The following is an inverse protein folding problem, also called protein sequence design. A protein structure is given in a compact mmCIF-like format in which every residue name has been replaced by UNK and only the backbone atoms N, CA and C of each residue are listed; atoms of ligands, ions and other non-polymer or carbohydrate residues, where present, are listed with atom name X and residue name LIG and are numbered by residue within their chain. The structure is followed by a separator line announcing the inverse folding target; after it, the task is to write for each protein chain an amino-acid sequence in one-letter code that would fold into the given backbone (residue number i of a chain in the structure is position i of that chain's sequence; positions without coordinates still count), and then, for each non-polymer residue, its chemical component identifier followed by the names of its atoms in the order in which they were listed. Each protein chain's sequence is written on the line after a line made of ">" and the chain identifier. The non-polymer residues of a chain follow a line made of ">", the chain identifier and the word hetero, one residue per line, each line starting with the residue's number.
data_IF_090343719007
#
_entry.id   IF_090343719007
#
_cell.length_a   1.000
_cell.length_b   1.000
_cell.length_c   1.000
_cell.angle_alpha   90.00
_cell.angle_beta   90.00
_cell.angle_gamma   90.00
#
_symmetry.space_group_name_H-M   'P 1'
#
loop_
_entity.id
_entity.type
_entity.pdbx_description
1 polymer ?
#
# COMPACT_ATOMS: atom_id res chain seq x y z
N UNK A 1 -12.91 1.08 2.02
CA UNK A 1 -11.83 1.43 1.84
C UNK A 1 -11.05 1.53 0.17
N UNK A 2 -11.01 1.78 -0.63
CA UNK A 2 -10.32 1.91 -1.93
C UNK A 2 -9.04 1.93 -2.33
N UNK A 3 -8.58 0.39 -2.25
CA UNK A 3 -7.37 0.10 -2.97
C UNK A 3 -7.21 -0.28 -4.31
N UNK A 4 -6.24 0.60 -5.34
CA UNK A 4 -5.83 -0.02 -6.09
C UNK A 4 -4.40 -0.12 -6.44
N UNK A 5 -3.95 -1.16 -7.50
CA UNK A 5 -2.34 -1.50 -7.65
C UNK A 5 -1.99 -0.24 -8.26
N UNK A 6 -0.61 -0.21 -7.50
CA UNK A 6 0.43 0.87 -8.82
C UNK A 6 0.97 0.91 -10.11
N UNK A 7 0.69 1.58 -11.06
CA UNK A 7 0.73 0.86 -12.77
C UNK A 7 2.60 1.70 -12.80
N UNK A 8 2.80 0.69 -13.71
CA UNK A 8 4.11 1.15 -14.51
C UNK A 8 5.42 -0.33 -14.05
N UNK A 9 6.29 -0.15 -15.00
CA UNK A 9 7.71 -1.00 -15.16
C UNK A 9 8.61 -1.05 -13.79
N UNK A 10 8.60 0.05 -13.07
CA UNK A 10 9.78 0.44 -12.24
C UNK A 10 9.85 0.60 -10.66
N UNK A 11 10.20 0.76 -10.28
CA UNK A 11 10.50 0.71 -8.98
C UNK A 11 9.95 1.71 -8.30
N UNK A 12 9.08 1.78 -7.14
CA UNK A 12 8.13 2.62 -6.58
C UNK A 12 8.65 2.68 -4.79
N UNK A 13 8.42 3.26 -3.95
CA UNK A 13 8.58 3.16 -2.44
C UNK A 13 7.04 3.39 -1.87
N UNK A 14 7.28 2.28 -0.97
CA UNK A 14 5.81 2.78 0.18
C UNK A 14 5.94 4.18 1.04
N UNK A 15 5.44 4.76 0.38
CA UNK A 15 5.78 5.76 1.78
C UNK A 15 5.56 5.51 3.06
N UNK A 16 4.05 4.42 3.72
CA UNK A 16 4.81 4.70 5.52
C UNK A 16 6.19 4.15 6.10
N UNK A 17 6.57 3.12 4.86
CA UNK A 17 8.30 2.30 5.07
C UNK A 17 8.90 2.89 4.88
N UNK A 18 8.85 4.43 4.34
CA UNK A 18 9.62 5.57 4.23
C UNK A 18 10.06 6.15 5.53
N UNK A 19 8.41 6.45 5.99
CA UNK A 19 8.30 7.35 7.15
C UNK A 19 8.97 6.54 8.56
N UNK A 20 8.71 5.07 8.59
CA UNK A 20 9.17 4.67 9.49
C UNK A 20 10.93 4.27 9.68
N UNK A 21 11.55 4.52 8.63
CA UNK A 21 12.57 4.28 8.39
C UNK A 21 13.02 3.10 7.93
N UNK A 22 12.45 2.33 7.47
CA UNK A 22 12.80 0.41 6.77
C UNK A 22 12.75 1.11 5.33
N UNK A 23 12.90 0.01 5.08
CA UNK A 23 13.25 -1.04 3.62
C UNK A 23 11.99 -0.05 2.52
N UNK A 24 12.13 0.60 1.72
CA UNK A 24 10.63 1.06 1.39
C UNK A 24 10.46 0.37 -0.04
N UNK A 25 11.52 -0.24 -1.10
CA UNK A 25 11.69 0.16 -2.30
C UNK A 25 10.91 -1.24 -2.81
N UNK A 26 10.16 -1.06 -3.91
CA UNK A 26 9.50 -2.31 -4.30
C UNK A 26 9.39 -2.04 -5.70
N UNK A 27 8.94 -3.19 -6.82
CA UNK A 27 8.57 -2.63 -8.19
C UNK A 27 6.98 -2.02 -7.99
N UNK A 28 6.52 -1.73 -8.66
CA UNK A 28 5.43 -0.82 -9.36
C UNK A 28 4.19 -1.89 -8.97
N UNK A 29 3.61 -2.91 -9.31
CA UNK A 29 3.24 -3.94 -9.23
C UNK A 29 2.80 -4.64 -8.14
N UNK A 30 4.03 -4.45 -6.76
CA UNK A 30 3.52 -5.11 -5.63
C UNK A 30 3.33 -3.51 -4.97
N UNK A 31 2.98 -2.38 -5.08
CA UNK A 31 2.69 -1.00 -4.60
C UNK A 31 1.32 -1.14 -4.65
N UNK A 32 0.50 -0.28 -3.86
CA UNK A 32 -0.91 0.28 -3.98
C UNK A 32 -1.14 1.53 -3.61
N UNK A 33 -1.88 2.09 -3.98
CA UNK A 33 -2.54 3.57 -3.81
C UNK A 33 -3.64 3.12 -2.80
N UNK A 34 -3.81 3.93 -2.19
CA UNK A 34 -5.23 3.75 -1.13
C UNK A 34 -5.92 5.37 -1.08
N UNK A 35 -7.34 5.37 -1.94
CA UNK A 35 -7.80 6.60 -1.85
C UNK A 35 -7.75 7.27 -0.79
N UNK A 36 -7.73 8.72 -0.38
CA UNK A 36 -7.72 9.85 0.39
C UNK A 36 -6.07 9.32 1.23
N UNK A 37 -5.08 8.61 0.78
CA UNK A 37 -4.06 8.46 1.25
C UNK A 37 -2.64 8.95 0.36
N UNK A 38 -1.95 9.31 0.97
CA UNK A 38 -0.48 10.12 -0.24
C UNK A 38 0.31 9.03 -0.73
N UNK A 39 0.83 8.67 -1.43
CA UNK A 39 1.75 7.83 -1.92
C UNK A 39 1.39 6.83 -2.28
N UNK A 40 2.68 5.73 -2.70
CA UNK A 40 2.11 4.13 -2.82
C UNK A 40 2.57 3.42 -1.46
N UNK A 41 1.75 2.12 -1.18
CA UNK A 41 2.01 1.78 -0.33
C UNK A 41 2.15 -0.29 -0.24
N UNK A 42 2.82 -0.78 0.39
CA UNK A 42 3.55 -1.95 0.32
C UNK A 42 2.03 -2.85 0.38
N UNK A 43 2.06 -4.62 0.49
CA UNK A 43 0.51 -5.03 0.93
C UNK A 43 0.58 -4.63 2.13
N UNK A 44 1.82 -5.19 3.01
CA UNK A 44 1.77 -5.38 4.34
C UNK A 44 1.25 -3.92 5.33
N UNK A 45 1.60 -2.79 4.52
CA UNK A 45 0.78 -1.74 5.29
C UNK A 45 -0.50 -1.19 4.93
N UNK A 46 -0.88 -1.57 3.36
CA UNK A 46 -2.20 -1.35 2.93
C UNK A 46 -2.80 -2.20 4.40
N UNK A 47 -2.73 -3.79 4.65
CA UNK A 47 -3.38 -4.46 5.42
C UNK A 47 -3.23 -4.01 7.25
N UNK A 48 -2.21 -3.45 7.30
CA UNK A 48 -1.92 -2.61 8.72
C UNK A 48 -3.05 -1.32 8.31
N UNK A 49 -3.34 -0.43 7.28
CA UNK A 49 -3.79 0.55 7.53
C UNK A 49 -5.06 0.01 7.09
N UNK A 50 -6.12 -1.14 6.70
CA UNK A 50 -7.11 -1.32 6.50
C UNK A 50 -7.81 -1.61 8.14
N UNK A 51 -6.74 -2.50 8.76
CA UNK A 51 -7.05 -3.15 10.29
C UNK A 51 -7.18 -1.47 11.20
N UNK A 52 -6.78 -0.44 11.28
CA UNK A 52 -6.51 0.64 11.63
C UNK A 52 -7.67 1.32 11.15
N UNK A 53 -8.46 1.74 10.13
CA UNK A 53 -9.38 2.34 10.16
C UNK A 53 -10.70 1.24 10.15
N UNK A 54 -10.85 -0.21 10.61
CA UNK A 54 -11.60 -0.95 10.86
C UNK A 54 -12.07 -1.15 9.93
N UNK A 55 -11.15 -1.59 8.59
CA UNK A 55 -11.77 -2.44 7.52
C UNK A 55 -12.02 -3.45 7.38
N UNK A 56 -12.99 -4.81 8.06
CA UNK A 56 -12.39 -6.20 7.71
C UNK A 56 -12.71 -6.31 6.31
N UNK A 57 -11.68 -7.14 5.70
CA UNK A 57 -11.55 -7.85 4.45
C UNK A 57 -12.50 -8.59 3.97
N UNK A 58 -13.80 -8.69 3.57
CA UNK A 58 -14.58 -9.23 3.19
C UNK A 58 -13.86 -9.69 1.50
N UNK A 59 -12.81 -11.26 2.01
CA UNK A 59 -12.43 -11.28 0.67
C UNK A 59 -13.40 -12.53 -0.17
N UNK A 60 -13.84 -11.56 -0.99
CA UNK A 60 -14.40 -12.71 -2.81
C UNK A 60 -12.96 -12.98 -3.55
N UNK A 61 -13.13 -14.04 -3.73
CA UNK A 61 -11.61 -14.70 -3.99
C UNK A 61 -12.35 -15.03 -5.80
#
# INVERSE_FOLDING_TARGET
>A
MKVTQCTGEGQGSCKRCSDKGKWNRNWMCFLYKIEGYEGCYCSDCVKEIKAEAGVEDGTER
#
